data_IF_544544896134
#
_entry.id   IF_544544896134
#
_cell.length_a   1.000
_cell.length_b   1.000
_cell.length_c   1.000
_cell.angle_alpha   90.00
_cell.angle_beta   90.00
_cell.angle_gamma   90.00
#
_symmetry.space_group_name_H-M   'P 1'
#
loop_
_entity.id
_entity.type
_entity.pdbx_description
1 polymer ?
#
# COMPACT_ATOMS: atom_id res chain seq x y z
N UNK A 1 -40.90 4.03 48.75
CA UNK A 1 -39.94 4.97 47.58
C UNK A 1 -39.22 3.98 46.79
N UNK A 2 -40.14 4.47 45.47
CA UNK A 2 -39.83 3.32 43.94
C UNK A 2 -38.43 4.21 43.64
N UNK A 3 -36.85 2.86 43.75
CA UNK A 3 -36.01 3.01 42.96
C UNK A 3 -36.14 1.89 41.98
N UNK A 4 -37.39 2.81 41.18
CA UNK A 4 -37.08 1.92 39.51
C UNK A 4 -35.83 2.15 39.06
N UNK A 5 -34.49 1.95 39.07
CA UNK A 5 -33.78 2.18 38.14
C UNK A 5 -33.72 1.65 36.44
N UNK A 6 -33.72 3.07 36.09
CA UNK A 6 -34.69 3.16 34.79
C UNK A 6 -33.95 2.50 33.65
N UNK A 7 -33.99 0.76 33.23
CA UNK A 7 -33.92 0.16 32.81
C UNK A 7 -33.33 0.35 31.53
N UNK A 8 -34.59 1.15 30.96
CA UNK A 8 -34.19 2.00 29.18
C UNK A 8 -33.32 3.18 29.53
N UNK A 9 -32.86 3.87 30.49
CA UNK A 9 -31.65 4.94 30.10
C UNK A 9 -30.47 4.19 30.61
N UNK A 10 -30.22 2.97 31.09
CA UNK A 10 -28.91 2.11 31.28
C UNK A 10 -28.79 1.35 29.98
N UNK A 11 -30.25 0.92 29.36
CA UNK A 11 -29.71 -0.06 27.97
C UNK A 11 -29.00 1.13 27.29
N UNK A 12 -29.87 2.62 27.24
CA UNK A 12 -29.56 3.21 26.47
C UNK A 12 -27.96 3.76 26.38
N UNK A 13 -27.94 3.95 27.55
CA UNK A 13 -26.39 4.31 27.97
C UNK A 13 -25.11 3.55 27.59
N UNK A 14 -25.51 2.28 27.48
CA UNK A 14 -24.63 1.13 27.11
C UNK A 14 -24.59 0.81 25.52
N UNK A 15 -25.95 1.25 24.91
CA UNK A 15 -25.73 0.99 23.21
C UNK A 15 -25.06 2.59 22.85
N UNK A 16 -25.18 3.56 23.83
CA UNK A 16 -23.99 4.58 23.30
C UNK A 16 -22.83 4.37 23.68
N UNK A 17 -22.50 3.87 24.41
CA UNK A 17 -20.94 3.65 24.66
C UNK A 17 -20.56 2.76 23.75
N UNK A 18 -21.22 1.51 23.02
CA UNK A 18 -20.64 0.84 22.20
C UNK A 18 -20.75 1.43 21.47
N UNK A 19 -21.70 1.85 20.89
CA UNK A 19 -21.30 3.04 19.36
C UNK A 19 -20.00 3.98 19.49
N UNK A 20 -19.84 4.65 20.52
CA UNK A 20 -18.77 5.16 20.81
C UNK A 20 -17.18 4.80 20.87
N UNK A 21 -17.36 3.47 20.95
CA UNK A 21 -16.19 2.63 20.62
C UNK A 21 -15.96 2.01 19.43
N UNK A 22 -16.82 1.77 18.71
CA UNK A 22 -16.56 1.64 17.38
C UNK A 22 -16.34 2.60 16.31
N UNK A 23 -16.45 4.40 16.70
CA UNK A 23 -16.47 5.12 15.81
C UNK A 23 -14.56 5.44 15.86
N UNK A 24 -14.14 5.16 16.83
CA UNK A 24 -12.44 5.13 17.53
C UNK A 24 -11.31 4.31 16.83
N UNK A 25 -11.78 3.26 16.28
CA UNK A 25 -11.18 2.27 15.47
C UNK A 25 -11.25 3.02 13.78
N UNK A 26 -12.26 3.61 13.10
CA UNK A 26 -12.21 3.74 11.91
C UNK A 26 -11.35 4.85 11.24
N UNK A 27 -10.37 5.04 11.71
CA UNK A 27 -10.02 6.64 11.78
C UNK A 27 -8.31 6.07 11.61
N UNK A 28 -7.34 4.88 11.67
CA UNK A 28 -6.23 4.47 11.94
C UNK A 28 -6.01 4.16 10.61
N UNK A 29 -5.22 4.12 9.92
CA UNK A 29 -4.72 3.85 8.29
C UNK A 29 -3.95 2.27 9.33
N UNK A 30 -4.82 1.32 8.45
CA UNK A 30 -3.94 -0.14 9.24
C UNK A 30 -3.79 -0.79 8.40
N UNK A 31 -2.18 -0.33 7.69
CA UNK A 31 -0.98 -0.63 7.19
C UNK A 31 -0.77 -2.13 8.38
N UNK A 32 -0.77 -3.11 7.89
CA UNK A 32 -0.10 -4.32 8.23
C UNK A 32 0.67 -5.03 7.50
N UNK A 33 2.26 -4.26 8.19
CA UNK A 33 3.69 -4.51 7.18
C UNK A 33 3.72 -6.41 7.20
N UNK A 34 3.10 -7.04 7.70
CA UNK A 34 3.02 -8.74 7.93
C UNK A 34 2.02 -9.26 7.04
N UNK A 35 1.27 -8.29 6.25
CA UNK A 35 0.04 -9.48 5.05
C UNK A 35 -0.01 -8.40 3.60
N UNK A 36 0.10 -7.19 4.26
CA UNK A 36 -0.45 -6.08 3.38
C UNK A 36 0.81 -5.51 1.99
N UNK A 37 0.44 -5.74 0.93
CA UNK A 37 1.54 -5.14 -0.18
C UNK A 37 1.75 -3.45 -0.64
N UNK A 38 2.71 -3.31 -0.46
CA UNK A 38 3.20 -1.79 -0.96
C UNK A 38 3.35 -1.81 -2.58
N UNK A 39 2.48 -1.56 -3.47
CA UNK A 39 2.53 -1.62 -4.88
C UNK A 39 3.09 -0.58 -4.97
N UNK A 40 4.15 -0.40 -5.35
CA UNK A 40 4.59 0.91 -5.83
C UNK A 40 4.76 1.31 -7.24
N UNK A 41 3.93 2.64 -7.46
CA UNK A 41 3.88 2.56 -9.30
C UNK A 41 4.79 4.35 -9.07
N UNK A 42 6.19 3.82 -9.88
CA UNK A 42 6.53 4.92 -10.86
C UNK A 42 6.54 5.15 -12.00
N UNK A 43 5.96 6.20 -12.47
CA UNK A 43 5.90 6.62 -14.29
C UNK A 43 7.40 6.91 -14.88
N UNK A 44 8.43 7.52 -13.83
CA UNK A 44 9.87 7.69 -14.35
C UNK A 44 9.16 8.64 -15.66
N UNK A 45 8.66 9.69 -15.73
CA UNK A 45 8.25 10.47 -17.13
C UNK A 45 7.69 11.60 -16.52
N UNK A 46 8.36 12.68 -16.91
CA UNK A 46 9.49 13.38 -17.65
C UNK A 46 11.13 13.34 -16.46
N UNK A 47 10.64 13.86 -15.32
CA UNK A 47 12.16 14.15 -14.67
C UNK A 47 12.19 13.13 -13.47
N UNK A 48 13.26 13.20 -12.63
CA UNK A 48 13.74 12.56 -12.24
C UNK A 48 13.50 11.97 -10.95
N UNK A 49 12.34 12.40 -10.12
CA UNK A 49 11.62 12.50 -8.92
C UNK A 49 11.14 10.95 -8.64
N UNK A 50 11.19 10.17 -9.64
CA UNK A 50 10.54 8.90 -9.15
C UNK A 50 11.91 7.77 -9.32
N UNK A 51 12.77 8.52 -9.68
CA UNK A 51 14.31 7.63 -9.80
C UNK A 51 14.87 7.95 -8.37
N UNK A 52 14.65 8.98 -7.91
CA UNK A 52 14.93 9.86 -6.41
C UNK A 52 13.50 8.98 -5.03
N UNK A 53 12.82 8.54 -5.84
CA UNK A 53 11.55 7.86 -4.72
C UNK A 53 12.17 6.73 -4.97
N UNK A 54 12.55 5.42 -5.74
CA UNK A 54 12.97 5.06 -5.51
C UNK A 54 14.40 4.16 -5.02
N UNK A 55 15.18 5.78 -5.36
CA UNK A 55 16.67 4.80 -4.21
C UNK A 55 16.56 5.49 -2.93
N UNK A 56 15.72 6.32 -2.51
CA UNK A 56 15.10 7.13 -1.22
C UNK A 56 14.58 5.91 -0.43
N UNK A 57 13.20 4.78 -1.26
CA UNK A 57 12.78 3.94 -0.83
C UNK A 57 13.66 2.26 -0.69
N UNK A 58 14.76 2.45 -1.82
CA UNK A 58 15.89 1.10 -1.23
C UNK A 58 16.43 1.75 -0.03
N UNK A 59 16.57 2.75 0.23
CA UNK A 59 17.34 3.13 1.24
C UNK A 59 16.88 2.43 2.72
N UNK A 60 15.25 2.74 2.47
CA UNK A 60 14.16 2.62 3.64
C UNK A 60 14.03 0.70 3.80
N UNK A 61 14.03 0.77 2.91
CA UNK A 61 14.07 -1.43 2.58
C UNK A 61 15.15 -1.87 2.89
N UNK A 62 16.60 -1.40 3.51
CA UNK A 62 17.47 -2.25 4.09
C UNK A 62 17.45 -1.53 5.87
N UNK A 63 16.62 -0.78 6.10
CA UNK A 63 16.82 -0.92 7.86
C UNK A 63 15.74 -1.52 8.15
N UNK A 64 16.05 -1.94 9.49
CA UNK A 64 15.15 -3.02 10.05
C UNK A 64 13.91 -3.37 10.29
N UNK A 65 13.19 -1.68 10.61
CA UNK A 65 11.60 -1.82 10.80
C UNK A 65 11.26 -2.16 9.21
N UNK A 66 11.63 -2.45 8.43
CA UNK A 66 11.07 -2.93 6.89
C UNK A 66 11.35 -3.93 6.51
N UNK A 67 12.54 -4.75 7.38
CA UNK A 67 12.82 -6.10 6.93
C UNK A 67 12.05 -6.90 6.25
N UNK A 68 10.21 -6.76 7.01
CA UNK A 68 9.12 -7.55 6.55
C UNK A 68 8.06 -6.93 5.89
N UNK A 69 8.54 -5.76 5.24
CA UNK A 69 7.56 -5.14 4.29
C UNK A 69 7.57 -5.96 2.98
N UNK A 70 6.38 -6.26 2.61
CA UNK A 70 6.21 -6.99 1.27
C UNK A 70 5.58 -6.10 0.03
N UNK A 71 6.57 -5.98 -0.79
CA UNK A 71 6.58 -4.75 -1.85
C UNK A 71 6.27 -5.31 -2.79
N UNK A 72 6.32 -4.38 -4.07
CA UNK A 72 6.46 -5.26 -5.40
C UNK A 72 6.86 -3.32 -6.61
N UNK A 73 7.62 -2.72 -7.02
CA UNK A 73 7.58 -2.08 -7.58
C UNK A 73 7.02 -1.71 -9.78
N UNK A 74 6.57 -0.78 -9.99
CA UNK A 74 6.52 -1.34 -11.53
C UNK A 74 6.93 0.60 -11.74
N UNK A 75 8.17 0.07 -12.77
CA UNK A 75 8.39 1.02 -13.78
C UNK A 75 7.24 1.31 -14.95
N UNK A 76 7.14 2.70 -15.50
CA UNK A 76 6.78 2.95 -16.12
C UNK A 76 4.96 2.67 -16.62
N UNK A 77 4.59 3.51 -15.16
CA UNK A 77 2.77 3.52 -14.29
C UNK A 77 2.33 4.59 -15.00
N UNK A 78 2.39 5.28 -15.92
CA UNK A 78 1.97 5.83 -16.64
C UNK A 78 0.85 5.81 -17.62
N UNK A 79 -0.25 6.83 -17.93
CA UNK A 79 -1.10 6.82 -18.94
C UNK A 79 -0.91 6.96 -20.06
N UNK A 80 -2.14 8.23 -20.90
CA UNK A 80 -1.20 8.95 -22.01
C UNK A 80 -0.68 10.17 -21.96
N UNK A 81 0.57 10.08 -22.09
CA UNK A 81 1.76 11.65 -21.42
C UNK A 81 2.83 11.46 -22.41
N UNK A 82 3.03 12.74 -22.88
CA UNK A 82 4.40 13.28 -23.51
C UNK A 82 5.17 13.62 -23.00
N UNK A 83 6.49 13.74 -23.59
CA UNK A 83 7.85 13.94 -22.49
C UNK A 83 8.73 12.74 -22.63
N UNK A 84 10.06 12.60 -22.13
CA UNK A 84 11.09 11.43 -22.22
C UNK A 84 10.77 10.86 -21.31
N UNK A 85 11.15 9.84 -21.80
CA UNK A 85 11.04 8.57 -20.56
C UNK A 85 12.86 8.57 -19.71
N UNK A 86 12.76 8.58 -18.48
CA UNK A 86 13.80 8.80 -18.17
C UNK A 86 14.55 7.11 -17.64
N UNK A 87 15.22 6.57 -18.15
CA UNK A 87 15.90 5.37 -18.39
C UNK A 87 16.04 4.43 -16.93
N UNK A 88 15.30 3.94 -16.02
CA UNK A 88 15.08 3.71 -14.55
C UNK A 88 15.69 1.86 -14.42
N UNK A 89 16.15 1.73 -15.41
CA UNK A 89 16.32 0.00 -15.08
C UNK A 89 17.46 -0.40 -14.29
N UNK A 90 18.88 0.58 -14.96
CA UNK A 90 19.76 0.22 -14.02
C UNK A 90 19.88 0.38 -11.86
N UNK A 91 18.25 1.27 -12.38
CA UNK A 91 18.50 1.74 -10.45
C UNK A 91 17.52 0.68 -10.06
N UNK A 92 16.52 1.03 -10.95
CA UNK A 92 15.38 -0.27 -10.66
C UNK A 92 15.78 -2.00 -10.02
N UNK A 93 16.67 -2.45 -11.00
CA UNK A 93 17.59 -3.39 -10.51
C UNK A 93 18.61 -3.47 -9.46
N UNK A 94 19.01 -2.28 -9.37
CA UNK A 94 19.99 -1.92 -8.00
C UNK A 94 19.07 -2.07 -6.18
N UNK A 95 18.04 -1.23 -6.85
CA UNK A 95 16.94 -0.81 -5.36
C UNK A 95 16.32 -1.77 -5.63
N UNK A 96 16.05 -2.66 -6.42
CA UNK A 96 14.68 -3.71 -6.07
C UNK A 96 14.74 -5.18 -6.84
N UNK A 97 16.08 -4.92 -6.80
CA UNK A 97 16.23 -6.71 -7.68
C UNK A 97 15.69 -7.50 -8.45
N UNK A 98 14.15 -8.61 -8.17
CA UNK A 98 13.84 -8.98 -9.07
C UNK A 98 12.30 -8.52 -8.40
N UNK A 99 12.56 -7.32 -7.46
CA UNK A 99 10.90 -7.13 -6.81
C UNK A 99 10.70 -6.01 -7.58
N UNK A 100 10.22 -6.32 -9.28
CA UNK A 100 9.47 -5.02 -9.62
C UNK A 100 9.46 -5.19 -11.30
N UNK A 101 8.99 -4.96 -11.81
CA UNK A 101 8.53 -4.61 -13.34
C UNK A 101 8.60 -3.51 -14.27
N UNK A 102 9.20 -4.02 -15.45
CA UNK A 102 8.94 -2.81 -16.46
C UNK A 102 7.71 -2.57 -17.17
N UNK A 103 7.01 -1.69 -17.14
CA UNK A 103 5.85 -1.67 -17.75
C UNK A 103 6.16 -0.90 -18.84
N UNK A 104 6.81 -0.04 -19.29
CA UNK A 104 6.99 1.04 -20.10
C UNK A 104 7.38 -0.31 -21.43
N UNK A 105 8.46 -1.21 -21.19
CA UNK A 105 8.64 -1.76 -22.17
C UNK A 105 7.72 -3.51 -22.34
N UNK A 106 7.32 -3.73 -21.10
CA UNK A 106 6.57 -4.90 -20.92
C UNK A 106 5.16 -4.74 -20.42
N UNK A 107 4.36 -3.76 -21.01
CA UNK A 107 3.08 -3.52 -20.53
C UNK A 107 2.15 -4.60 -19.98
N UNK A 108 1.73 -5.61 -20.88
CA UNK A 108 0.81 -6.71 -20.87
C UNK A 108 1.33 -7.58 -19.86
N UNK A 109 2.64 -8.34 -19.83
CA UNK A 109 3.02 -8.72 -18.74
C UNK A 109 3.37 -8.61 -17.44
N UNK A 110 3.55 -6.98 -17.17
CA UNK A 110 3.40 -6.37 -15.76
C UNK A 110 2.46 -6.18 -15.98
N UNK A 111 1.19 -6.07 -16.22
CA UNK A 111 -0.02 -6.06 -15.56
C UNK A 111 -0.74 -7.48 -14.93
N UNK A 112 -0.34 -8.53 -15.84
CA UNK A 112 -0.42 -9.64 -15.67
C UNK A 112 0.34 -10.31 -14.39
N UNK A 113 1.09 -10.02 -14.11
CA UNK A 113 1.97 -10.05 -13.22
C UNK A 113 2.01 -9.45 -11.82
N UNK A 114 1.32 -8.09 -11.42
CA UNK A 114 1.15 -7.17 -10.71
C UNK A 114 -0.54 -7.64 -10.37
N UNK A 115 -1.23 -7.81 -11.42
CA UNK A 115 -2.81 -8.64 -11.06
C UNK A 115 -2.04 -9.78 -10.09
N UNK A 116 -1.53 -10.90 -10.65
CA UNK A 116 -1.36 -11.96 -10.09
C UNK A 116 -0.54 -11.83 -8.84
N UNK A 117 0.17 -11.03 -8.18
CA UNK A 117 0.60 -10.53 -6.66
C UNK A 117 -0.42 -10.00 -5.97
N UNK A 118 -0.95 -8.83 -6.61
CA UNK A 118 -2.45 -8.18 -6.01
C UNK A 118 -3.15 -9.27 -4.91
N UNK A 119 -3.60 -10.44 -6.43
CA UNK A 119 -4.88 -11.39 -6.08
C UNK A 119 -4.65 -12.34 -4.81
N UNK A 120 -3.53 -12.82 -5.09
CA UNK A 120 -2.51 -13.42 -3.78
C UNK A 120 -2.32 -13.07 -2.61
N UNK A 121 -2.09 -11.44 -2.58
CA UNK A 121 -2.26 -10.69 -1.60
C UNK A 121 -3.71 -10.68 -0.50
N UNK A 122 -4.72 -10.38 -1.42
CA UNK A 122 -6.17 -10.34 -1.03
C UNK A 122 -6.71 -11.37 -0.72
N UNK A 123 -6.49 -12.70 -1.30
CA UNK A 123 -6.44 -13.75 -1.25
C UNK A 123 -6.23 -14.65 0.35
N UNK A 124 -4.93 -14.49 0.54
CA UNK A 124 -4.19 -14.14 2.00
C UNK A 124 -4.47 -13.01 3.22
N UNK A 125 -5.72 -12.18 2.70
CA UNK A 125 -6.07 -11.42 4.14
C UNK A 125 -5.43 -10.58 4.09
N UNK A 126 -4.27 -9.99 3.10
CA UNK A 126 -3.70 -8.58 3.15
C UNK A 126 -4.44 -7.54 1.97
N UNK A 127 -4.11 -6.25 2.71
CA UNK A 127 -4.58 -5.48 1.38
C UNK A 127 -3.24 -4.83 0.61
N UNK A 128 -3.78 -4.39 -0.19
CA UNK A 128 -2.73 -3.49 -1.39
C UNK A 128 -2.82 -1.98 -1.38
#
# INVERSE_FOLDING_TARGET
MKNTFDFKKAISGITCILLFSFCLTAQKPNYDISKDLLLVQLDCKTDIDDLHTAAGLATLLNHPDYKHLNYYAVAGSYGIQEGLYVPPNELMKMAFKNNWTDADKEWEASVARVAKIVVKTIKNGGDV
#
